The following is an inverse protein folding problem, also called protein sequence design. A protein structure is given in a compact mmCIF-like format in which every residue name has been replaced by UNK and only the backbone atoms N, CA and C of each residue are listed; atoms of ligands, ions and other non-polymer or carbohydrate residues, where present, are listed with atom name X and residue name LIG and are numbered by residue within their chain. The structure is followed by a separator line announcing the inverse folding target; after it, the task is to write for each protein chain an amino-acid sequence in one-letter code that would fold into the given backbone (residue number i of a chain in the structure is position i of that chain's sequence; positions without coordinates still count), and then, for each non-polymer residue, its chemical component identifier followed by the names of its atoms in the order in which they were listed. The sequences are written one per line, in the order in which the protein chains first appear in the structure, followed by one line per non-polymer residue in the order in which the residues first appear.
data_IF_228926371157
#
_entry.id   IF_228926371157
#
_cell.length_a   1.000
_cell.length_b   1.000
_cell.length_c   1.000
_cell.angle_alpha   90.00
_cell.angle_beta   90.00
_cell.angle_gamma   90.00
#
_symmetry.space_group_name_H-M   'P 1'
#
loop_
_entity.id
_entity.type
_entity.pdbx_description
1 polymer ?
#
# COMPACT_ATOMS: atom_id res chain seq x y z
N UNK A 1 -23.24 -30.38 9.18
CA UNK A 1 -22.32 -30.04 7.65
C UNK A 1 -21.96 -28.69 7.80
N UNK A 2 -22.98 -27.50 8.01
CA UNK A 2 -22.82 -26.37 7.81
C UNK A 2 -21.52 -25.74 8.42
N UNK A 3 -21.26 -26.24 10.01
CA UNK A 3 -19.76 -25.59 10.10
C UNK A 3 -18.93 -25.50 9.75
N UNK A 4 -18.77 -26.90 9.00
CA UNK A 4 -17.37 -27.40 7.80
C UNK A 4 -17.36 -26.48 7.10
N UNK A 5 -18.38 -26.19 6.46
CA UNK A 5 -18.39 -25.23 4.67
C UNK A 5 -17.84 -23.94 5.31
N UNK A 6 -18.73 -23.73 6.56
CA UNK A 6 -18.36 -22.51 7.09
C UNK A 6 -16.70 -21.66 7.26
N UNK A 7 -16.15 -22.63 7.67
CA UNK A 7 -14.44 -22.86 8.41
C UNK A 7 -13.74 -23.03 7.25
N UNK A 8 -14.16 -23.78 6.16
CA UNK A 8 -14.14 -23.54 4.46
C UNK A 8 -13.55 -22.54 3.85
N UNK A 9 -15.04 -21.50 4.01
CA UNK A 9 -14.96 -20.27 3.41
C UNK A 9 -14.08 -19.51 3.88
N UNK A 10 -14.00 -19.37 5.43
CA UNK A 10 -12.95 -18.89 6.34
C UNK A 10 -12.09 -18.42 5.70
N UNK A 11 -11.11 -19.66 5.59
CA UNK A 11 -9.87 -20.02 5.33
C UNK A 11 -9.34 -19.43 3.98
N UNK A 12 -10.66 -19.90 2.90
CA UNK A 12 -9.99 -19.65 1.59
C UNK A 12 -10.20 -18.01 1.79
N UNK A 13 -11.19 -17.10 2.18
CA UNK A 13 -11.08 -15.33 2.36
C UNK A 13 -9.88 -15.37 2.74
N UNK A 14 -9.33 -15.46 3.48
CA UNK A 14 -7.80 -15.07 4.61
C UNK A 14 -6.84 -15.45 3.90
N UNK A 15 -6.59 -16.80 3.24
CA UNK A 15 -5.90 -16.75 2.10
C UNK A 15 -5.81 -15.69 1.26
N UNK A 16 -7.32 -15.69 0.51
CA UNK A 16 -7.01 -14.68 -0.51
C UNK A 16 -6.50 -12.74 -0.11
N UNK A 17 -7.06 -12.39 1.32
CA UNK A 17 -6.84 -11.43 1.16
C UNK A 17 -5.00 -11.56 1.90
N UNK A 18 -4.75 -12.57 2.12
CA UNK A 18 -3.12 -12.71 2.28
C UNK A 18 -2.57 -12.79 0.72
N UNK A 19 -2.64 -13.54 0.20
CA UNK A 19 -2.35 -13.18 -1.09
C UNK A 19 -1.99 -11.98 -1.96
N UNK A 20 -3.69 -11.20 -1.67
CA UNK A 20 -3.54 -10.07 -2.48
C UNK A 20 -2.39 -9.22 -1.21
N UNK A 21 -2.32 -9.05 -0.21
CA UNK A 21 -1.69 -8.27 0.74
C UNK A 21 -0.40 -8.96 0.77
N UNK A 22 0.12 -9.37 0.07
CA UNK A 22 1.66 -9.70 -0.26
C UNK A 22 1.62 -9.73 -1.61
N UNK A 23 1.22 -9.91 -2.50
CA UNK A 23 1.21 -8.95 -4.11
C UNK A 23 1.00 -7.97 -4.10
N UNK A 24 0.27 -7.24 -3.69
CA UNK A 24 0.43 -5.36 -2.72
C UNK A 24 1.79 -5.46 -2.39
N UNK A 25 2.09 -5.66 -1.43
CA UNK A 25 3.15 -5.71 -0.64
C UNK A 25 4.86 -5.40 -1.67
N UNK A 26 4.99 -7.04 -2.38
CA UNK A 26 5.87 -6.81 -3.15
C UNK A 26 5.88 -5.67 -4.54
N UNK A 27 4.66 -5.28 -4.73
CA UNK A 27 4.44 -4.41 -5.77
C UNK A 27 4.85 -3.28 -5.20
N UNK A 28 4.14 -2.99 -4.20
CA UNK A 28 4.63 -1.56 -3.65
C UNK A 28 6.17 -1.37 -3.68
N UNK A 29 6.34 -2.45 -2.77
CA UNK A 29 8.18 -2.90 -2.54
C UNK A 29 9.16 -2.55 -3.58
N UNK A 30 8.70 -3.17 -4.42
CA UNK A 30 9.54 -2.58 -5.77
C UNK A 30 9.09 -1.39 -6.56
N UNK A 31 8.29 -1.08 -6.78
CA UNK A 31 7.97 0.80 -6.71
C UNK A 31 9.07 1.28 -6.13
N UNK A 32 8.65 1.34 -5.01
CA UNK A 32 9.17 2.28 -3.92
C UNK A 32 11.00 2.11 -4.03
N UNK A 33 11.78 0.77 -4.05
CA UNK A 33 12.71 0.72 -4.78
C UNK A 33 13.24 1.49 -5.74
N UNK A 34 12.26 1.34 -6.70
CA UNK A 34 13.10 1.94 -8.10
C UNK A 34 12.66 3.47 -7.58
N UNK A 35 11.85 4.26 -7.12
CA UNK A 35 11.48 4.92 -6.58
C UNK A 35 12.97 5.30 -5.76
N UNK A 36 13.65 5.34 -4.59
CA UNK A 36 14.46 5.63 -3.91
C UNK A 36 15.71 5.25 -4.85
N UNK A 37 16.13 4.41 -5.58
CA UNK A 37 17.23 4.11 -6.31
C UNK A 37 17.40 5.51 -7.14
N UNK A 38 16.35 5.95 -8.09
CA UNK A 38 16.63 7.28 -8.99
C UNK A 38 16.56 8.12 -8.09
N UNK A 39 15.80 8.64 -6.71
CA UNK A 39 16.22 9.48 -6.04
C UNK A 39 17.63 9.61 -5.52
N UNK A 40 18.11 8.48 -4.90
CA UNK A 40 19.55 8.44 -4.55
C UNK A 40 20.95 8.94 -6.04
N UNK A 41 20.27 8.08 -7.30
CA UNK A 41 21.30 8.76 -8.19
C UNK A 41 20.74 10.17 -8.66
N UNK A 42 20.23 10.86 -8.51
CA UNK A 42 19.64 12.40 -8.83
C UNK A 42 20.23 13.32 -7.50
N UNK A 43 20.80 12.50 -6.58
CA UNK A 43 21.29 13.06 -5.42
C UNK A 43 21.77 14.90 -5.87
N UNK A 44 22.35 14.96 -6.59
CA UNK A 44 23.34 15.73 -6.87
C UNK A 44 22.99 16.75 -7.93
N UNK A 45 21.82 16.65 -8.61
CA UNK A 45 20.79 17.51 -9.41
C UNK A 45 19.29 17.98 -8.61
N UNK A 46 18.95 16.96 -7.56
CA UNK A 46 17.31 17.66 -6.78
C UNK A 46 18.28 18.86 -5.73
N UNK A 47 17.53 19.69 -6.04
CA UNK A 47 17.42 20.97 -4.87
C UNK A 47 16.18 20.49 -3.89
N UNK A 48 15.37 19.68 -4.27
CA UNK A 48 14.94 19.14 -3.55
C UNK A 48 14.90 17.91 -2.60
N UNK A 49 16.54 17.37 -2.84
CA UNK A 49 16.39 15.90 -2.90
C UNK A 49 16.29 15.53 -1.37
N UNK A 50 16.08 16.29 -0.18
CA UNK A 50 16.02 15.18 1.41
C UNK A 50 13.97 15.38 0.88
N UNK A 51 13.19 15.80 1.10
CA UNK A 51 12.12 15.96 0.75
C UNK A 51 11.88 14.38 -0.18
N UNK A 52 12.18 14.48 -1.61
CA UNK A 52 12.14 13.38 -2.03
C UNK A 52 12.45 12.24 -1.47
N UNK A 53 13.45 11.98 -0.88
CA UNK A 53 14.11 10.90 0.09
C UNK A 53 13.10 10.56 1.03
N UNK A 54 13.11 11.11 2.06
CA UNK A 54 11.47 10.96 2.67
C UNK A 54 10.98 10.13 2.39
N UNK A 55 9.87 10.84 1.33
CA UNK A 55 8.72 10.33 0.62
C UNK A 55 8.99 9.04 0.02
N UNK A 56 10.45 8.57 -0.82
CA UNK A 56 10.91 7.56 -1.27
C UNK A 56 10.82 6.42 -0.14
N UNK A 57 11.31 7.25 0.88
CA UNK A 57 11.39 6.25 2.21
C UNK A 57 10.24 5.79 2.83
N UNK A 58 9.60 6.60 2.85
CA UNK A 58 8.25 6.40 4.11
C UNK A 58 7.47 5.34 3.00
N UNK A 59 7.68 5.74 1.56
CA UNK A 59 6.66 4.59 0.80
C UNK A 59 7.08 3.56 0.55
N UNK A 60 8.75 3.26 1.04
CA UNK A 60 9.36 1.85 0.98
C UNK A 60 8.84 1.35 2.28
N UNK A 61 8.80 1.78 3.29
CA UNK A 61 8.83 1.45 4.76
C UNK A 61 7.00 1.28 4.66
N UNK A 62 6.34 1.66 4.42
CA UNK A 62 4.80 1.55 4.15
C UNK A 62 4.89 -0.01 3.23
N UNK A 63 5.45 0.06 2.53
CA UNK A 63 5.36 -1.09 1.50
C UNK A 63 5.70 -2.63 2.25
N UNK A 64 7.03 -2.42 3.10
CA UNK A 64 7.78 -3.26 3.90
C UNK A 64 6.49 -3.74 5.08
N UNK A 65 5.59 -2.90 5.54
CA UNK A 65 4.67 -3.54 6.60
C UNK A 65 3.46 -3.91 5.79
N UNK A 66 2.99 -3.29 4.98
CA UNK A 66 2.23 -4.29 4.26
C UNK A 66 2.62 -5.69 3.85
N UNK A 67 3.95 -5.82 3.28
CA UNK A 67 4.27 -7.08 3.15
C UNK A 67 4.28 -8.08 3.79
N UNK A 68 4.97 -7.55 4.75
CA UNK A 68 5.20 -8.21 6.58
C UNK A 68 3.82 -8.68 7.19
N UNK A 69 2.59 -7.93 6.90
CA UNK A 69 1.95 -8.23 6.88
C UNK A 69 0.74 -9.88 6.35
N UNK A 70 1.33 -9.16 5.01
CA UNK A 70 0.87 -10.39 4.31
C UNK A 70 1.45 -11.92 4.23
N UNK A 71 2.79 -11.51 4.67
CA UNK A 71 3.90 -13.09 4.65
C UNK A 71 3.51 -13.55 5.82
N UNK A 72 2.92 -12.89 7.53
CA UNK A 72 2.45 -13.79 8.07
C UNK A 72 1.12 -14.85 7.69
N UNK A 73 1.53 -16.08 8.32
CA UNK A 73 0.80 -16.96 8.70
C UNK A 73 -0.33 -17.29 9.45
N UNK A 74 -0.36 -16.15 10.34
CA UNK A 74 -1.38 -16.37 11.56
C UNK A 74 -2.78 -15.56 11.52
N UNK A 75 -3.04 -15.28 12.47
CA UNK A 75 -4.55 -14.90 12.74
C UNK A 75 -4.35 -13.30 12.62
N UNK A 76 -4.65 -12.76 11.73
CA UNK A 76 -4.49 -10.91 11.54
C UNK A 76 -5.15 -10.62 13.12
N UNK A 77 -4.22 -9.65 13.71
CA UNK A 77 -5.09 -8.86 14.38
C UNK A 77 -5.67 -7.52 14.24
N UNK A 78 -6.67 -7.29 15.57
CA UNK A 78 -7.17 -5.76 15.12
C UNK A 78 -5.61 -4.94 15.19
N UNK A 79 -5.10 -4.92 15.25
CA UNK A 79 -3.43 -4.07 15.38
C UNK A 79 -3.25 -3.96 13.94
N UNK A 80 -2.69 -5.13 13.24
CA UNK A 80 -2.51 -5.13 12.05
C UNK A 80 -3.74 -4.41 11.14
N UNK A 81 -4.58 -4.67 11.42
CA UNK A 81 -5.78 -4.15 10.79
C UNK A 81 -5.71 -2.52 10.62
N UNK A 82 -5.46 -1.74 12.16
CA UNK A 82 -5.53 -0.17 11.90
C UNK A 82 -4.28 0.25 11.45
N UNK A 83 -2.97 -0.81 11.59
CA UNK A 83 -1.93 -0.45 10.84
C UNK A 83 -2.09 -0.83 9.31
N UNK A 84 -2.33 -1.85 8.35
CA UNK A 84 -2.94 -1.40 7.37
C UNK A 84 -4.19 -0.31 7.25
N UNK A 85 -5.31 0.03 7.85
CA UNK A 85 -5.46 1.24 7.27
C UNK A 85 -5.14 2.28 7.33
N UNK A 86 -4.21 2.98 8.59
CA UNK A 86 -3.47 4.07 8.24
C UNK A 86 -2.12 4.13 7.44
N UNK A 87 -1.85 2.84 6.99
CA UNK A 87 -0.59 2.89 6.15
C UNK A 87 -1.47 3.25 4.79
N UNK A 88 -2.11 2.61 4.54
CA UNK A 88 -2.98 2.57 3.34
C UNK A 88 -3.48 4.56 2.62
N UNK A 89 -4.14 4.85 3.81
CA UNK A 89 -4.66 6.40 4.01
C UNK A 89 -3.64 7.07 3.62
N UNK A 90 -2.43 7.05 4.32
CA UNK A 90 -1.00 7.90 4.22
C UNK A 90 -0.70 7.36 2.86
N UNK A 91 -0.23 6.51 2.46
CA UNK A 91 -0.07 6.56 1.03
C UNK A 91 -0.89 6.98 -0.28
N UNK A 92 -1.73 7.03 0.01
CA UNK A 92 -2.91 7.57 -0.75
C UNK A 92 -3.15 8.86 -0.43
N UNK A 93 -2.87 9.37 0.81
CA UNK A 93 -2.76 11.24 0.99
C UNK A 93 -1.96 11.72 0.35
N UNK A 94 -0.55 11.16 0.20
CA UNK A 94 0.80 11.31 -0.25
C UNK A 94 0.25 11.45 -1.94
N UNK A 95 0.30 9.92 -2.08
CA UNK A 95 0.03 9.77 -3.96
C UNK A 95 -0.99 10.54 -4.77
N UNK A 96 -1.79 10.75 -3.90
CA UNK A 96 -3.11 11.28 -4.70
C UNK A 96 -2.51 12.85 -4.62
N UNK A 97 -2.12 13.79 -3.68
CA UNK A 97 -1.59 14.88 -3.64
C UNK A 97 -0.73 15.20 -4.68
N UNK A 98 0.64 14.02 -5.23
CA UNK A 98 1.36 13.93 -6.17
C UNK A 98 0.61 14.06 -7.34
N UNK A 99 -0.56 13.32 -7.43
CA UNK A 99 -1.41 13.01 -8.90
C UNK A 99 -2.00 14.03 -9.14
N UNK A 100 -2.55 14.66 -8.27
CA UNK A 100 -3.25 15.93 -8.49
C UNK A 100 -1.48 17.18 -9.01
N UNK A 101 -1.10 17.21 -8.38
CA UNK A 101 0.26 17.57 -9.04
C UNK A 101 0.59 17.72 -9.85
N UNK A 102 0.71 16.50 -10.39
CA UNK A 102 1.21 15.72 -11.80
C UNK A 102 0.07 16.24 -13.13
N UNK A 103 -1.28 16.44 -12.48
CA UNK A 103 -2.39 16.19 -13.63
C UNK A 103 -2.84 17.72 -14.02
N UNK A 104 -2.59 18.65 -12.63
CA UNK A 104 -2.50 20.11 -13.18
C UNK A 104 -1.25 20.91 -13.91
N UNK A 105 -0.04 19.99 -13.89
CA UNK A 105 1.23 20.96 -14.23
C UNK A 105 0.97 20.36 -16.19
N UNK A 106 0.39 21.46 -16.61
CA UNK A 106 0.73 21.58 -18.24
C UNK A 106 2.17 21.90 -18.79
N UNK A 107 3.20 20.84 -19.01
CA UNK A 107 4.06 20.86 -19.32
C UNK A 107 4.75 19.71 -20.38
N UNK A 108 5.51 19.64 -21.25
CA UNK A 108 5.87 18.62 -22.16
C UNK A 108 7.06 17.78 -21.34
N UNK A 109 6.61 16.60 -21.56
CA UNK A 109 7.49 15.29 -21.33
C UNK A 109 7.75 14.31 -21.01
N UNK A 110 8.17 13.50 -21.99
CA UNK A 110 7.76 11.83 -22.16
C UNK A 110 8.17 11.24 -20.84
N UNK A 111 8.95 12.14 -19.57
CA UNK A 111 9.25 11.30 -18.02
C UNK A 111 7.56 11.40 -17.38
N UNK A 112 6.80 12.25 -17.58
CA UNK A 112 5.87 12.60 -16.55
C UNK A 112 4.69 10.96 -16.72
N UNK A 113 4.91 10.38 -17.70
CA UNK A 113 4.26 9.12 -18.18
C UNK A 113 3.78 8.20 -16.41
N UNK A 114 5.32 7.93 -16.55
CA UNK A 114 5.67 6.93 -15.93
C UNK A 114 5.60 7.44 -14.41
N UNK A 115 6.01 8.79 -14.16
CA UNK A 115 5.35 9.76 -12.82
C UNK A 115 4.02 9.43 -12.46
N UNK A 116 3.32 9.58 -13.40
CA UNK A 116 1.53 10.00 -13.22
C UNK A 116 1.41 8.43 -12.76
N UNK A 117 1.67 7.30 -14.19
CA UNK A 117 1.27 5.82 -13.67
C UNK A 117 1.69 5.21 -12.25
N UNK A 118 2.68 5.73 -12.20
CA UNK A 118 3.06 5.03 -10.58
C UNK A 118 2.65 5.81 -9.54
N UNK A 119 2.23 7.21 -9.59
CA UNK A 119 1.10 7.77 -8.96
C UNK A 119 -0.01 7.57 -8.74
N UNK A 120 -0.69 7.18 -9.77
CA UNK A 120 -1.93 5.82 -9.99
C UNK A 120 -1.99 4.81 -9.27
N UNK A 121 -0.71 4.08 -9.25
CA UNK A 121 -0.49 3.00 -8.63
C UNK A 121 -0.52 2.60 -7.26
N UNK A 122 0.38 3.52 -6.89
CA UNK A 122 0.00 3.67 -5.12
C UNK A 122 -1.08 3.97 -4.63
N UNK A 123 -1.79 5.48 -5.33
CA UNK A 123 -3.29 5.75 -4.80
C UNK A 123 -3.96 4.71 -4.88
N UNK A 124 -4.30 3.63 -6.01
CA UNK A 124 -5.24 2.82 -5.93
C UNK A 124 -4.39 1.78 -4.87
N UNK A 125 -3.29 1.43 -5.09
CA UNK A 125 -2.76 -0.08 -4.33
C UNK A 125 -3.40 0.73 -2.91
N UNK A 126 -2.92 2.12 -2.59
CA UNK A 126 -3.34 2.81 -1.11
C UNK A 126 -4.24 2.06 -0.54
N UNK A 127 -5.40 3.02 -0.95
CA UNK A 127 -7.19 2.77 -1.72
C UNK A 127 -7.20 0.96 -1.27
N UNK A 128 -6.75 0.39 -1.91
CA UNK A 128 -7.35 -1.10 -1.24
C UNK A 128 -6.57 -1.59 -0.52
N UNK A 129 -5.18 -1.26 0.03
CA UNK A 129 -5.13 -1.90 1.50
C UNK A 129 -5.79 -0.96 2.51
N UNK A 130 -6.32 -0.28 2.25
CA UNK A 130 -6.96 0.51 2.97
C UNK A 130 -8.45 -0.17 3.11
N UNK A 131 -8.79 -0.26 2.23
CA UNK A 131 -10.37 -1.14 2.20
C UNK A 131 -10.49 -3.05 2.63
N UNK A 132 -9.10 -3.53 2.40
CA UNK A 132 -8.70 -4.59 2.80
C UNK A 132 -8.74 -4.58 4.82
N UNK A 133 -7.82 -3.71 5.10
CA UNK A 133 -8.03 -2.75 6.69
C UNK A 133 -9.35 -2.96 7.16
N UNK A 134 -10.06 -2.25 6.30
CA UNK A 134 -11.31 -2.04 7.19
C UNK A 134 -12.31 -3.17 6.80
N UNK A 135 -12.31 -4.08 5.95
CA UNK A 135 -13.12 -5.79 5.97
C UNK A 135 -12.31 -6.34 6.94
N UNK A 136 -11.12 -6.48 7.48
CA UNK A 136 -10.42 -7.35 8.62
C UNK A 136 -11.48 -6.66 10.13
N UNK A 137 -11.21 -5.55 9.79
CA UNK A 137 -11.37 -4.63 11.01
C UNK A 137 -12.79 -4.85 11.61
N UNK A 138 -13.69 -4.87 10.41
CA UNK A 138 -15.46 -5.41 10.64
C UNK A 138 -15.22 -6.99 10.81
N UNK A 139 -14.47 -7.58 10.20
CA UNK A 139 -14.70 -9.31 10.39
C UNK A 139 -14.18 -9.35 11.66
N UNK A 140 -13.43 -9.01 12.07
CA UNK A 140 -12.62 -8.99 13.78
C UNK A 140 -14.01 -8.46 14.95
N UNK A 141 -14.84 -7.36 14.54
CA UNK A 141 -15.65 -6.87 15.22
C UNK A 141 -16.61 -8.19 15.48
N UNK A 142 -17.61 -8.11 13.99
CA UNK A 142 -18.22 -9.27 14.44
C UNK A 142 -17.99 -10.84 14.95
N UNK A 143 -16.66 -11.13 14.63
CA UNK A 143 -16.41 -12.30 15.49
C UNK A 143 -16.05 -12.01 17.31
N UNK A 144 -16.12 -10.84 17.69
CA UNK A 144 -16.00 -10.38 18.99
C UNK A 144 -16.87 -9.99 20.09
N UNK A 145 -18.30 -9.85 18.90
CA UNK A 145 -19.64 -9.75 19.75
C UNK A 145 -20.01 -8.29 20.24
N UNK A 146 -19.06 -7.24 19.42
CA UNK A 146 -19.31 -5.65 19.83
C UNK A 146 -20.67 -4.83 18.53
#
# INVERSE_FOLDING_TARGET
MLTQRFYIFINVENKKIRNFMTGAGVLLFLGGGVRFYRVMRTHTEDHFFAPHLLLASLSLFIAWKVLKIGLQKGKQTRKDAISLIRSGSILMMIWSYRLFLLLTQTTSAGGMAISRALAMLYAVMGTAVMCVGLSISRSLRIHNGD
#
